data_IF_687639262111
#
_entry.id   IF_687639262111
#
_cell.length_a   1.000
_cell.length_b   1.000
_cell.length_c   1.000
_cell.angle_alpha   90.00
_cell.angle_beta   90.00
_cell.angle_gamma   90.00
#
_symmetry.space_group_name_H-M   'P 1'
#
loop_
_entity.id
_entity.type
_entity.pdbx_description
1 polymer ?
#
# COMPACT_ATOMS: atom_id res chain seq x y z
N UNK A 1 -6.31 26.73 -2.96
CA UNK A 1 -5.92 26.35 -3.44
C UNK A 1 -5.80 24.89 -4.13
N UNK A 2 -5.48 24.14 -4.98
CA UNK A 2 -5.16 22.62 -5.25
C UNK A 2 -4.08 22.38 -4.55
N UNK A 3 -3.87 21.83 -3.11
CA UNK A 3 -2.19 21.25 -3.08
C UNK A 3 -1.21 20.81 -3.62
N UNK A 4 -0.32 21.47 -3.84
CA UNK A 4 0.78 21.13 -4.93
C UNK A 4 1.51 19.62 -4.52
N UNK A 5 1.29 18.79 -5.34
CA UNK A 5 2.08 17.68 -5.21
C UNK A 5 3.57 17.60 -4.52
N UNK A 6 3.52 16.73 -3.82
CA UNK A 6 5.65 17.10 -3.62
C UNK A 6 5.86 15.95 -4.24
N UNK A 7 7.25 15.98 -4.59
CA UNK A 7 7.61 14.72 -5.75
C UNK A 7 7.61 13.57 -4.95
N UNK A 8 7.52 13.38 -3.76
CA UNK A 8 7.37 12.04 -3.42
C UNK A 8 5.51 11.60 -3.54
N UNK A 9 4.82 12.43 -3.07
CA UNK A 9 3.56 11.99 -3.22
C UNK A 9 2.82 10.65 -4.35
N UNK A 10 3.82 10.91 -5.41
CA UNK A 10 3.45 9.32 -6.15
C UNK A 10 3.89 7.96 -5.60
N UNK A 11 5.55 8.57 -5.12
CA UNK A 11 5.63 7.34 -4.10
C UNK A 11 4.78 6.75 -3.06
N UNK A 12 4.61 7.67 -2.43
CA UNK A 12 2.92 7.26 -1.18
C UNK A 12 1.96 6.85 -2.05
N UNK A 13 1.46 7.34 -3.05
CA UNK A 13 0.45 6.71 -3.64
C UNK A 13 0.91 5.40 -3.93
N UNK A 14 1.45 5.16 -4.02
CA UNK A 14 2.04 3.87 -5.36
C UNK A 14 2.53 2.69 -3.84
N UNK A 15 2.80 3.07 -2.61
CA UNK A 15 3.47 2.39 -1.10
C UNK A 15 1.63 2.15 -0.62
N UNK A 16 1.07 3.00 -1.19
CA UNK A 16 -0.46 2.62 -0.31
C UNK A 16 -1.14 1.88 -1.26
N UNK A 17 -1.03 1.80 -2.12
CA UNK A 17 -1.32 0.77 -3.60
C UNK A 17 -1.30 -0.73 -3.35
N UNK A 18 0.39 -0.52 -2.83
CA UNK A 18 1.05 -2.21 -2.84
C UNK A 18 0.39 -2.61 -0.95
N UNK A 19 0.16 -1.87 -0.53
CA UNK A 19 -0.39 -2.09 1.14
C UNK A 19 -1.59 -2.58 0.86
N UNK A 20 -2.34 -2.05 0.06
CA UNK A 20 -3.68 -2.33 -0.54
C UNK A 20 -4.01 -4.06 -0.90
N UNK A 21 -3.11 -4.40 -2.26
CA UNK A 21 -2.86 -5.50 -2.65
C UNK A 21 -2.39 -6.07 -1.76
N UNK A 22 -1.07 -6.34 -0.93
CA UNK A 22 -0.82 -6.82 0.38
C UNK A 22 -1.77 -7.61 1.45
N UNK A 23 -2.42 -6.40 1.68
CA UNK A 23 -3.82 -6.88 2.62
C UNK A 23 -4.40 -7.51 2.51
N UNK A 24 -5.01 -7.75 0.86
CA UNK A 24 -5.84 -8.91 0.09
C UNK A 24 -4.80 -10.08 0.35
N UNK A 25 -4.03 -10.02 -0.74
CA UNK A 25 -3.44 -11.62 -1.13
C UNK A 25 -2.78 -12.20 0.03
N UNK A 26 -2.40 -11.53 1.26
CA UNK A 26 -2.20 -11.90 2.26
C UNK A 26 -3.20 -12.86 3.60
N UNK A 27 -4.39 -11.69 3.82
CA UNK A 27 -5.40 -12.35 4.00
C UNK A 27 -5.89 -13.58 3.10
N UNK A 28 -6.03 -13.47 2.12
CA UNK A 28 -6.69 -15.04 1.03
C UNK A 28 -5.53 -16.11 1.64
N UNK A 29 -4.60 -15.66 1.62
CA UNK A 29 -3.41 -16.57 1.44
C UNK A 29 -3.19 -17.48 3.15
N UNK A 30 -4.02 -16.98 3.74
CA UNK A 30 -3.74 -17.04 5.47
C UNK A 30 -2.33 -16.57 5.63
N UNK A 31 -1.86 -15.65 5.42
CA UNK A 31 -0.54 -15.46 5.74
C UNK A 31 -0.28 -15.25 7.28
N UNK A 32 1.03 -15.00 8.16
CA UNK A 32 0.59 -15.11 9.54
C UNK A 32 0.85 -13.44 9.52
N UNK A 33 1.11 -12.78 8.81
CA UNK A 33 1.31 -11.25 8.63
C UNK A 33 0.18 -10.39 8.34
N UNK A 34 -1.08 -11.39 7.90
CA UNK A 34 -2.46 -10.94 7.18
C UNK A 34 -2.74 -9.65 7.98
N UNK A 35 -2.64 -9.53 9.32
CA UNK A 35 -3.40 -8.33 10.13
C UNK A 35 -2.57 -7.34 10.11
N UNK A 36 -1.14 -7.19 10.03
CA UNK A 36 -0.24 -6.40 9.69
C UNK A 36 -0.40 -5.18 8.72
N UNK A 37 -0.78 -5.68 7.35
CA UNK A 37 -1.06 -4.69 6.51
C UNK A 37 -2.22 -3.38 6.31
N UNK A 38 -3.02 -4.08 7.15
CA UNK A 38 -4.28 -3.05 7.44
C UNK A 38 -3.55 -2.05 8.21
N UNK A 39 -2.56 -2.62 9.36
CA UNK A 39 -2.12 -1.36 10.28
C UNK A 39 -0.82 -0.28 9.48
N UNK A 40 -0.08 -0.68 9.14
CA UNK A 40 0.50 0.13 8.17
C UNK A 40 0.06 0.71 7.64
N UNK A 41 -1.24 0.52 7.04
CA UNK A 41 -2.11 1.40 6.10
C UNK A 41 -2.09 2.63 7.06
N UNK A 42 -2.83 2.12 7.88
CA UNK A 42 -3.53 3.18 9.28
C UNK A 42 -2.03 4.37 10.06
N UNK A 43 -0.98 3.78 10.22
CA UNK A 43 0.08 4.09 10.52
C UNK A 43 0.61 5.04 8.88
N UNK A 44 0.70 5.15 8.12
CA UNK A 44 1.19 5.80 6.73
C UNK A 44 -0.05 7.15 6.85
N UNK A 45 -1.55 6.80 6.98
CA UNK A 45 -1.97 7.47 6.56
C UNK A 45 -2.23 8.89 7.85
N UNK A 46 -1.74 8.31 9.16
CA UNK A 46 -1.10 8.70 10.50
C UNK A 46 -0.60 10.06 9.96
N UNK A 47 0.77 9.73 9.57
CA UNK A 47 1.90 10.24 9.43
C UNK A 47 1.50 11.51 7.96
N UNK A 48 1.08 10.84 6.76
CA UNK A 48 1.59 11.65 5.65
C UNK A 48 -0.09 12.15 5.54
N UNK A 49 -0.61 11.52 5.93
CA UNK A 49 -2.51 12.10 5.82
C UNK A 49 -2.91 13.42 6.20
N UNK A 50 -1.88 14.26 6.24
CA UNK A 50 -2.12 15.71 7.23
C UNK A 50 -2.78 16.34 6.75
N UNK A 51 -3.94 16.34 5.28
CA UNK A 51 -5.04 17.02 4.94
C UNK A 51 -6.51 16.13 4.67
N UNK A 52 -7.47 16.54 4.91
CA UNK A 52 -8.39 15.45 3.98
C UNK A 52 -8.13 15.01 2.58
N UNK A 53 -7.63 15.86 1.72
CA UNK A 53 -7.15 15.45 0.43
C UNK A 53 -6.23 14.61 0.00
N UNK A 54 -5.12 14.47 1.30
CA UNK A 54 -3.85 13.69 1.16
C UNK A 54 -4.23 12.02 1.43
N UNK A 55 -5.15 12.27 2.72
CA UNK A 55 -5.98 11.23 2.98
C UNK A 55 -6.67 10.27 2.28
N UNK A 56 -7.89 11.11 1.52
CA UNK A 56 -8.75 10.60 0.51
C UNK A 56 -7.50 9.85 -1.02
N UNK A 57 -6.32 10.89 -0.96
CA UNK A 57 -5.21 10.14 -1.79
C UNK A 57 -5.15 8.85 -1.77
N UNK A 58 -4.61 8.55 -0.43
CA UNK A 58 -3.80 7.68 -0.13
C UNK A 58 -5.07 6.40 0.10
N UNK A 59 -6.15 6.75 0.88
CA UNK A 59 -7.06 5.81 1.11
C UNK A 59 -7.75 4.79 -0.04
N UNK A 60 -7.64 6.36 -0.89
CA UNK A 60 -8.18 5.20 -2.64
C UNK A 60 -6.93 4.61 -3.39
N UNK A 61 -5.83 5.19 -3.05
CA UNK A 61 -4.72 3.99 -3.60
C UNK A 61 -4.85 2.70 -2.94
N UNK A 62 -5.14 2.54 -1.73
CA UNK A 62 -5.07 1.44 -1.01
C UNK A 62 -6.14 0.38 -1.35
N UNK A 63 -7.24 1.21 -1.35
CA UNK A 63 -8.49 0.84 -1.99
C UNK A 63 -8.55 0.15 -3.52
N UNK A 64 -7.99 0.83 -4.17
CA UNK A 64 -7.85 0.21 -5.72
C UNK A 64 -7.09 -0.52 -5.93
N UNK A 65 -5.59 -0.85 -5.09
CA UNK A 65 -4.91 -2.38 -4.83
C UNK A 65 -5.53 -3.30 -4.22
N UNK A 66 -6.25 -3.24 -3.31
CA UNK A 66 -7.00 -4.15 -2.85
C UNK A 66 -8.03 -4.71 -3.63
N UNK A 67 -9.06 -3.61 -4.30
CA UNK A 67 -9.64 -4.46 -5.14
C UNK A 67 -9.78 -5.13 -6.13
N UNK A 68 -8.31 -4.68 -7.02
CA UNK A 68 -7.98 -4.89 -8.26
C UNK A 68 -7.32 -6.47 -8.09
N UNK A 69 -7.22 -6.79 -7.15
CA UNK A 69 -7.03 -8.27 -6.70
C UNK A 69 -7.89 -9.41 -6.37
N UNK A 70 -8.83 -8.18 -5.38
CA UNK A 70 -10.05 -9.22 -5.31
C UNK A 70 -11.20 -9.66 -6.62
N UNK A 71 -11.01 -8.97 -7.59
CA UNK A 71 -11.64 -9.01 -8.43
C UNK A 71 -10.76 -9.90 -9.21
N UNK A 72 -10.13 -10.46 -8.95
CA UNK A 72 -9.19 -11.65 -9.94
C UNK A 72 -9.08 -12.59 -9.16
N UNK A 73 -8.77 -12.72 -7.58
CA UNK A 73 -8.44 -14.36 -7.21
C UNK A 73 -9.65 -13.99 -5.77
N UNK A 74 -9.95 -15.85 -5.95
CA UNK A 74 -11.05 -16.12 -5.11
C UNK A 74 -10.45 -17.29 -3.92
N UNK A 75 -9.82 -17.51 -4.41
CA UNK A 75 -8.77 -18.84 -3.51
C UNK A 75 -7.30 -18.59 -3.88
N UNK A 76 -6.57 -18.63 -2.38
CA UNK A 76 -4.94 -18.51 -2.80
C UNK A 76 -4.30 -19.51 -3.86
N UNK A 77 -3.50 -19.33 -4.96
CA UNK A 77 -3.26 -19.63 -5.87
C UNK A 77 -1.39 -19.78 -5.67
N UNK A 78 -0.57 -20.03 -6.31
CA UNK A 78 0.97 -20.18 -6.40
C UNK A 78 0.98 -18.76 -6.95
N UNK A 79 0.18 -18.39 -7.98
CA UNK A 79 0.09 -17.35 -8.71
C UNK A 79 0.09 -15.63 -7.78
N UNK A 80 -1.00 -16.05 -6.84
CA UNK A 80 -1.37 -15.21 -5.48
C UNK A 80 -0.21 -14.86 -5.02
N UNK A 81 0.42 -15.78 -4.42
CA UNK A 81 1.63 -16.06 -3.38
C UNK A 81 3.22 -15.29 -4.23
N UNK A 82 3.33 -15.59 -5.12
CA UNK A 82 3.87 -14.88 -5.82
C UNK A 82 4.04 -13.77 -6.42
N UNK A 83 2.58 -12.90 -6.42
CA UNK A 83 2.34 -11.50 -6.41
C UNK A 83 2.62 -10.91 -5.17
N UNK A 84 2.33 -11.52 -3.59
CA UNK A 84 2.55 -10.82 -2.84
C UNK A 84 3.89 -10.84 -2.38
N UNK A 85 5.16 -12.17 -2.87
CA UNK A 85 6.02 -11.94 -2.87
C UNK A 85 6.62 -10.57 -3.16
N UNK A 86 6.66 -10.27 -4.89
CA UNK A 86 7.16 -9.39 -5.61
C UNK A 86 6.52 -7.58 -4.64
N UNK A 87 5.51 -7.64 -4.25
CA UNK A 87 4.40 -6.38 -3.94
C UNK A 87 5.41 -5.78 -2.23
N UNK A 88 5.78 -7.38 -1.62
CA UNK A 88 6.34 -6.77 -0.62
C UNK A 88 8.05 -6.32 -0.65
N UNK A 89 9.06 -6.82 -2.10
CA UNK A 89 9.93 -6.57 -2.39
C UNK A 89 9.74 -4.77 -2.91
N UNK A 90 8.83 -4.78 -3.83
CA UNK A 90 8.61 -3.56 -4.04
C UNK A 90 8.19 -2.37 -2.98
N UNK A 91 7.68 -2.70 -2.08
CA UNK A 91 7.21 -2.06 -1.09
C UNK A 91 8.28 -1.68 -0.02
N UNK A 92 9.23 -2.72 0.54
CA UNK A 92 10.38 -2.52 0.87
C UNK A 92 10.73 -1.29 0.39
N UNK A 93 11.78 -1.17 -0.93
CA UNK A 93 12.36 -0.44 -1.77
C UNK A 93 11.40 1.01 -2.13
N UNK A 94 10.55 1.33 -1.90
CA UNK A 94 9.80 2.37 -1.90
C UNK A 94 10.20 2.91 -0.33
N UNK A 95 9.60 2.02 0.62
CA UNK A 95 9.85 2.46 1.94
C UNK A 95 11.39 3.05 2.58
N UNK A 96 11.78 2.26 2.25
CA UNK A 96 13.77 2.92 1.86
C UNK A 96 14.03 3.88 1.33
N UNK A 97 13.46 4.25 0.08
CA UNK A 97 13.52 5.21 -0.67
C UNK A 97 13.00 6.58 0.02
N UNK A 98 12.00 6.29 0.40
CA UNK A 98 11.22 6.97 1.08
C UNK A 98 11.69 7.89 2.34
N UNK A 99 12.53 7.14 3.08
CA UNK A 99 12.89 7.11 4.24
C UNK A 99 13.93 8.04 3.73
N UNK A 100 14.90 7.33 2.82
CA UNK A 100 16.45 7.99 2.84
C UNK A 100 16.40 9.10 1.97
N UNK A 101 15.21 9.76 1.78
CA UNK A 101 14.87 10.90 0.67
C UNK A 101 14.40 12.06 1.17
N UNK A 102 13.54 11.57 2.11
CA UNK A 102 12.41 12.59 2.81
C UNK A 102 12.37 12.45 4.22
N UNK A 103 12.83 11.59 5.00
CA UNK A 103 13.48 11.12 6.47
C UNK A 103 14.38 11.91 7.31
N UNK A 104 14.27 13.14 7.17
CA UNK A 104 14.83 14.32 8.00
C UNK A 104 14.29 14.50 9.11
#
# INVERSE_FOLDING_TARGET
PPEQAAPYDRDLTRLSEIIGSLAFLRELCAGADAAEWPNRMKALIEAEGVTPGRRDRLAGAYNRGYRGYASTYRVCTPAAHEAAGRFVAEGERLSHALAGRFGG
#
